data_IF_804025219074
#
_entry.id   IF_804025219074
#
_cell.length_a   1.000
_cell.length_b   1.000
_cell.length_c   1.000
_cell.angle_alpha   90.00
_cell.angle_beta   90.00
_cell.angle_gamma   90.00
#
_symmetry.space_group_name_H-M   'P 1'
#
loop_
_entity.id
_entity.type
_entity.pdbx_description
1 polymer ?
#
# COMPACT_ATOMS: atom_id res chain seq x y z
N UNK A 1 5.18 -17.32 -15.44
CA UNK A 1 4.94 -16.91 -14.43
C UNK A 1 5.02 -16.09 -13.08
N UNK A 2 5.84 -16.86 -12.58
CA UNK A 2 6.91 -16.26 -11.00
C UNK A 2 8.04 -15.18 -11.47
N UNK A 3 8.35 -15.16 -12.78
CA UNK A 3 9.26 -14.25 -13.50
C UNK A 3 8.67 -12.94 -12.87
N UNK A 4 7.62 -12.92 -13.61
CA UNK A 4 6.84 -11.60 -13.54
C UNK A 4 6.17 -11.16 -12.54
N UNK A 5 5.63 -11.77 -11.67
CA UNK A 5 5.49 -11.50 -10.28
C UNK A 5 6.55 -11.44 -9.31
N UNK A 6 7.93 -11.86 -9.58
CA UNK A 6 9.14 -11.01 -8.80
C UNK A 6 9.35 -9.61 -9.38
N UNK A 7 8.85 -9.32 -10.23
CA UNK A 7 9.35 -8.24 -11.35
C UNK A 7 8.23 -7.40 -10.49
N UNK A 8 7.41 -7.27 -10.42
CA UNK A 8 6.13 -6.93 -9.92
C UNK A 8 6.39 -6.47 -8.06
N UNK A 9 6.86 -7.54 -7.68
CA UNK A 9 6.87 -7.36 -6.30
C UNK A 9 8.45 -6.05 -6.16
N UNK A 10 9.50 -6.38 -6.56
CA UNK A 10 10.37 -5.62 -6.93
C UNK A 10 10.17 -4.37 -6.64
N UNK A 11 9.17 -3.57 -8.24
CA UNK A 11 8.88 -2.54 -8.11
C UNK A 11 8.02 -1.67 -7.07
N UNK A 12 7.39 -3.11 -5.94
CA UNK A 12 6.63 -2.60 -5.15
C UNK A 12 7.24 -1.75 -4.34
N UNK A 13 8.54 -2.90 -4.09
CA UNK A 13 9.15 -2.52 -3.20
C UNK A 13 10.21 -1.50 -3.16
N UNK A 14 10.79 -1.09 -4.24
CA UNK A 14 11.78 0.43 -4.61
C UNK A 14 10.22 1.45 -4.47
N UNK A 15 9.01 1.17 -5.02
CA UNK A 15 8.10 1.73 -4.56
C UNK A 15 7.79 2.78 -3.13
N UNK A 16 7.47 1.53 -2.39
CA UNK A 16 7.54 1.42 -0.81
C UNK A 16 8.72 2.49 -0.57
N UNK A 17 9.99 2.29 -0.71
CA UNK A 17 10.95 2.75 -0.38
C UNK A 17 10.96 4.61 -0.29
N UNK A 18 10.62 4.75 -1.60
CA UNK A 18 10.18 6.36 -2.21
C UNK A 18 9.41 6.72 -1.30
N UNK A 19 8.25 6.03 -0.85
CA UNK A 19 7.18 6.40 0.02
C UNK A 19 7.53 6.65 1.57
N UNK A 20 8.45 6.23 2.26
CA UNK A 20 9.19 5.89 3.46
C UNK A 20 9.84 7.06 3.37
N UNK A 21 10.76 7.18 2.41
CA UNK A 21 11.62 8.42 2.33
C UNK A 21 10.58 9.89 2.07
N UNK A 22 9.41 9.88 1.59
CA UNK A 22 8.74 10.96 1.46
C UNK A 22 8.18 11.17 2.75
N UNK A 23 7.36 10.40 3.67
CA UNK A 23 7.23 9.82 5.54
C UNK A 23 8.14 10.80 5.95
N UNK A 24 9.01 10.26 5.87
CA UNK A 24 10.37 10.86 6.60
C UNK A 24 10.65 12.57 6.02
N UNK A 25 10.61 12.70 5.60
CA UNK A 25 10.64 14.13 4.73
C UNK A 25 9.90 14.99 5.37
N UNK A 26 8.35 14.64 5.38
CA UNK A 26 7.32 15.00 5.96
C UNK A 26 7.29 15.41 7.74
N UNK A 27 7.74 14.10 7.87
CA UNK A 27 8.04 14.37 9.96
C UNK A 27 9.09 15.41 10.29
N UNK A 28 9.91 15.19 9.39
CA UNK A 28 11.72 15.87 9.55
C UNK A 28 11.58 17.86 9.62
N UNK A 29 10.29 18.00 8.74
CA UNK A 29 10.10 19.62 8.31
C UNK A 29 8.98 19.74 7.01
N UNK A 30 7.79 19.16 7.05
CA UNK A 30 7.27 19.47 5.84
C UNK A 30 6.92 20.90 6.56
N UNK A 31 6.75 22.19 5.37
CA UNK A 31 6.35 23.46 5.68
C UNK A 31 5.01 23.29 4.77
N UNK A 32 4.25 23.82 5.97
CA UNK A 32 2.81 24.32 6.38
C UNK A 32 2.42 26.07 5.67
N UNK A 33 1.78 25.92 4.12
CA UNK A 33 2.03 27.18 3.68
C UNK A 33 0.58 27.24 3.84
N UNK A 34 -0.30 28.23 4.67
CA UNK A 34 -1.56 28.69 4.14
C UNK A 34 -2.31 29.96 3.53
N UNK A 35 -2.71 29.66 2.73
CA UNK A 35 -3.04 30.49 1.65
C UNK A 35 -4.34 31.06 1.78
N UNK A 36 -4.47 31.86 2.50
CA UNK A 36 -5.83 32.17 2.90
C UNK A 36 -6.77 31.28 3.34
N UNK A 37 -8.00 30.75 3.81
CA UNK A 37 -8.74 30.12 4.36
C UNK A 37 -7.88 28.35 3.87
N UNK A 38 -7.59 28.00 3.05
CA UNK A 38 -6.70 27.08 2.71
C UNK A 38 -5.12 26.42 3.24
N UNK A 39 -4.59 25.47 3.97
CA UNK A 39 -3.86 25.26 3.89
C UNK A 39 -3.35 23.56 3.03
N UNK A 40 -2.55 24.36 2.62
CA UNK A 40 -1.26 23.48 1.36
C UNK A 40 -0.38 22.90 2.15
N UNK A 41 -0.59 21.51 2.46
CA UNK A 41 0.72 20.99 3.44
C UNK A 41 1.49 20.07 2.39
N UNK A 42 2.72 20.50 2.21
CA UNK A 42 3.74 19.99 0.72
C UNK A 42 3.46 18.20 1.27
N UNK A 43 2.94 17.59 1.57
CA UNK A 43 2.70 16.77 1.77
C UNK A 43 1.03 15.92 2.81
N UNK A 44 0.00 15.72 2.30
CA UNK A 44 -0.47 14.89 3.14
C UNK A 44 -0.23 13.49 3.57
N UNK A 45 0.15 13.73 5.07
CA UNK A 45 0.56 12.20 5.70
C UNK A 45 -0.08 11.36 5.61
N UNK A 46 -1.16 11.64 5.66
CA UNK A 46 -2.96 10.62 5.44
C UNK A 46 -2.64 9.67 4.24
N UNK A 47 -2.80 10.56 2.87
CA UNK A 47 -2.79 10.24 2.22
C UNK A 47 -1.36 9.10 1.86
N UNK A 48 0.16 9.84 2.62
CA UNK A 48 1.14 8.59 2.47
C UNK A 48 0.71 7.39 2.95
N UNK A 49 0.06 7.74 4.22
CA UNK A 49 0.02 6.29 5.30
C UNK A 49 -0.88 5.31 4.50
N UNK A 50 -1.64 5.87 3.84
CA UNK A 50 -3.12 5.26 3.05
C UNK A 50 -2.37 4.15 2.00
N UNK A 51 -1.21 4.80 0.94
CA UNK A 51 -0.82 4.57 -0.06
C UNK A 51 0.36 3.17 0.24
N UNK A 52 1.18 4.18 1.53
CA UNK A 52 1.74 2.55 1.90
C UNK A 52 1.22 1.53 2.35
N UNK A 53 0.06 1.83 3.14
CA UNK A 53 -0.52 0.52 3.46
C UNK A 53 -1.16 -0.40 2.24
N UNK A 54 -1.82 0.11 1.46
CA UNK A 54 -2.39 -0.28 -0.10
C UNK A 54 -0.98 -0.98 -1.04
N UNK A 55 0.24 -0.75 -0.54
CA UNK A 55 0.95 -1.21 -1.39
C UNK A 55 1.84 -2.25 -0.47
N UNK A 56 1.30 -2.45 0.55
CA UNK A 56 2.24 -3.63 1.68
C UNK A 56 1.39 -4.55 1.39
N UNK A 57 -0.34 -4.55 1.70
CA UNK A 57 -1.16 -5.31 1.32
C UNK A 57 -1.10 -6.25 -0.09
N UNK A 58 -0.83 -5.78 -1.24
CA UNK A 58 -0.39 -5.81 -2.20
C UNK A 58 0.90 -6.67 -2.62
N UNK A 59 1.69 -6.67 -1.89
CA UNK A 59 2.82 -6.91 -1.54
C UNK A 59 3.05 -8.72 -1.00
N UNK A 60 2.12 -8.45 0.26
CA UNK A 60 1.72 -9.70 0.79
C UNK A 60 0.62 -10.40 0.17
N UNK A 61 -0.01 -9.58 -0.68
CA UNK A 61 -0.96 -10.78 -1.87
C UNK A 61 0.21 -11.50 -2.88
N UNK A 62 0.93 -10.50 -3.26
CA UNK A 62 2.04 -10.97 -4.31
C UNK A 62 2.91 -12.27 -3.65
N UNK A 63 3.47 -12.44 -2.79
CA UNK A 63 4.67 -13.14 -1.82
C UNK A 63 4.00 -14.32 -1.55
N UNK A 64 2.27 -14.60 -1.17
CA UNK A 64 1.34 -15.38 -1.00
C UNK A 64 1.16 -16.17 -2.31
N UNK A 65 0.88 -15.54 -3.13
CA UNK A 65 0.39 -16.15 -4.51
C UNK A 65 1.93 -16.50 -5.65
N UNK A 66 3.37 -16.32 -4.99
CA UNK A 66 4.48 -17.06 -5.14
C UNK A 66 4.62 -18.09 -4.63
N UNK A 67 4.18 -17.85 -3.02
CA UNK A 67 4.74 -19.37 -2.17
C UNK A 67 3.51 -20.38 -2.14
N UNK A 68 2.17 -19.87 -2.72
CA UNK A 68 0.87 -20.74 -2.83
C UNK A 68 0.94 -21.51 -4.36
N UNK A 69 1.57 -20.39 -5.36
CA UNK A 69 1.77 -20.75 -6.81
C UNK A 69 -0.01 -20.75 -7.39
N UNK A 70 -0.75 -19.68 -6.63
CA UNK A 70 -1.89 -19.69 -6.79
C UNK A 70 -1.77 -18.13 -6.88
N UNK A 71 -3.05 -17.66 -8.33
CA UNK A 71 -2.91 -16.09 -8.80
C UNK A 71 -3.50 -15.31 -7.67
N UNK A 72 -2.56 -14.08 -8.04
CA UNK A 72 -3.33 -12.92 -6.86
C UNK A 72 -4.32 -12.85 -6.78
N UNK A 73 -5.01 -12.91 -8.65
CA UNK A 73 -6.69 -12.42 -8.72
C UNK A 73 -7.78 -13.80 -7.88
N UNK A 74 -7.40 -14.71 -7.54
CA UNK A 74 -8.38 -15.57 -6.93
C UNK A 74 -9.62 -15.32 -5.97
N UNK A 75 -11.08 -15.52 -6.56
CA UNK A 75 -11.91 -15.29 -6.09
C UNK A 75 -11.99 -16.16 -4.57
N UNK A 76 -12.11 -15.44 -3.48
CA UNK A 76 -11.75 -15.76 -2.23
C UNK A 76 -13.50 -16.51 -2.16
N UNK A 77 -14.07 -18.04 -1.75
CA UNK A 77 -15.21 -18.57 -1.96
C UNK A 77 -15.08 -18.12 0.26
N UNK A 78 -16.64 -17.69 0.60
CA UNK A 78 -17.15 -17.76 1.72
C UNK A 78 -18.17 -18.87 2.17
N UNK A 79 -18.28 -19.29 2.95
CA UNK A 79 -19.44 -20.10 3.50
C UNK A 79 -20.13 -19.35 4.62
N UNK A 80 -21.33 -18.89 4.87
CA UNK A 80 -21.85 -18.27 5.43
C UNK A 80 -23.02 -19.38 6.32
N UNK A 81 -22.82 -19.13 7.93
CA UNK A 81 -23.81 -20.28 8.29
C UNK A 81 -23.96 -19.29 8.94
N UNK A 82 -26.08 -19.74 8.68
CA UNK A 82 -26.69 -18.43 9.37
C UNK A 82 -26.91 -19.43 10.95
N UNK A 83 -26.74 -18.58 11.57
CA UNK A 83 -26.76 -19.25 13.14
C UNK A 83 -28.39 -18.84 13.89
N UNK A 84 -29.10 -19.68 13.85
CA UNK A 84 -30.59 -18.83 14.77
C UNK A 84 -30.64 -18.31 15.77
N UNK A 85 -31.07 -17.17 15.76
CA UNK A 85 -30.67 -15.98 16.75
C UNK A 85 -31.40 -16.47 18.13
#
# INVERSE_FOLDING_TARGET
>A
MKQRLKDELEIIVQRLASYYKAEEAILTGSQEYRIGTRSLKRGDLKEIAAEIQGLQDRKTELENALATGSSPNQRKAFRVVMRDL
#
